data_IF_016673465650
#
_entry.id   IF_016673465650
#
_cell.length_a   1.000
_cell.length_b   1.000
_cell.length_c   1.000
_cell.angle_alpha   90.00
_cell.angle_beta   90.00
_cell.angle_gamma   90.00
#
_symmetry.space_group_name_H-M   'P 1'
#
loop_
_entity.id
_entity.type
_entity.pdbx_description
1 polymer ?
#
# COMPACT_ATOMS: atom_id res chain seq x y z
N UNK A 1 -7.59 26.18 -7.52
CA UNK A 1 -6.93 24.57 -7.51
C UNK A 1 -7.06 24.48 -5.87
N UNK A 2 -5.91 25.36 -5.44
CA UNK A 2 -5.88 24.82 -3.35
C UNK A 2 -6.94 25.12 -2.71
N UNK A 3 -8.08 25.51 -3.32
CA UNK A 3 -9.27 26.18 -2.52
C UNK A 3 -10.14 24.60 -2.94
N UNK A 4 -10.30 24.10 -3.74
CA UNK A 4 -10.47 22.46 -4.39
C UNK A 4 -10.02 21.70 -2.86
N UNK A 5 -8.37 21.52 -2.95
CA UNK A 5 -7.49 20.58 -1.85
C UNK A 5 -8.28 21.00 -0.52
N UNK A 6 -8.71 22.09 -0.07
CA UNK A 6 -8.54 22.48 0.88
C UNK A 6 -10.12 21.97 1.31
N UNK A 7 -11.11 22.05 0.23
CA UNK A 7 -12.43 21.58 0.31
C UNK A 7 -12.35 19.90 0.77
N UNK A 8 -11.72 19.98 -0.25
CA UNK A 8 -11.59 17.93 0.07
C UNK A 8 -10.72 17.49 1.31
N UNK A 9 -10.13 18.15 1.49
CA UNK A 9 -9.39 17.80 2.72
C UNK A 9 -10.31 18.20 4.23
N UNK A 10 -10.86 19.03 4.19
CA UNK A 10 -12.28 19.30 5.68
C UNK A 10 -13.13 18.19 5.10
N UNK A 11 -13.58 17.73 3.90
CA UNK A 11 -14.78 17.13 3.73
C UNK A 11 -14.27 15.77 4.40
N UNK A 12 -13.29 15.16 3.77
CA UNK A 12 -12.80 13.57 4.21
C UNK A 12 -12.43 13.91 5.66
N UNK A 13 -11.66 14.81 6.39
CA UNK A 13 -12.04 14.74 7.62
C UNK A 13 -12.76 14.75 8.76
N UNK A 14 -14.17 15.29 8.07
CA UNK A 14 -15.67 15.04 8.35
C UNK A 14 -16.26 13.98 7.84
N UNK A 15 -15.63 13.27 7.03
CA UNK A 15 -16.01 12.07 6.55
C UNK A 15 -16.01 10.64 7.54
N UNK A 16 -17.01 9.96 8.27
CA UNK A 16 -16.55 8.60 8.56
C UNK A 16 -15.72 8.08 7.95
N UNK A 17 -15.88 7.62 6.62
CA UNK A 17 -15.41 6.82 5.46
C UNK A 17 -14.05 6.87 5.87
N UNK A 18 -13.06 7.90 6.05
CA UNK A 18 -11.75 7.60 6.10
C UNK A 18 -10.81 7.59 7.68
N UNK A 19 -12.12 7.26 8.34
CA UNK A 19 -11.85 6.67 9.70
C UNK A 19 -11.65 5.36 9.70
N UNK A 20 -12.30 4.70 8.88
CA UNK A 20 -12.22 3.18 8.60
C UNK A 20 -11.03 3.28 8.35
N UNK A 21 -10.07 3.52 7.70
CA UNK A 21 -8.80 3.43 7.44
C UNK A 21 -7.73 3.18 8.24
N UNK A 22 -7.31 4.02 9.51
CA UNK A 22 -6.65 3.88 10.61
C UNK A 22 -7.53 2.41 11.21
N UNK A 23 -8.40 1.93 11.48
CA UNK A 23 -8.82 0.99 12.30
C UNK A 23 -8.73 -0.18 11.45
N UNK A 24 -8.79 -0.36 10.30
CA UNK A 24 -8.25 -1.50 9.20
C UNK A 24 -6.79 -1.71 9.49
N UNK A 25 -5.83 -0.58 9.39
CA UNK A 25 -4.94 -0.71 9.62
C UNK A 25 -4.67 -1.41 10.81
N UNK A 26 -4.90 -0.86 11.82
CA UNK A 26 -4.46 -1.48 13.48
C UNK A 26 -5.26 -2.55 13.55
N UNK A 27 -6.60 -3.42 12.87
CA UNK A 27 -6.61 -4.52 12.55
C UNK A 27 -5.93 -5.54 11.94
N UNK A 28 -5.24 -5.03 11.01
CA UNK A 28 -4.88 -5.98 9.69
C UNK A 28 -3.45 -6.23 10.09
N UNK A 29 -2.61 -5.38 10.80
CA UNK A 29 -1.55 -5.21 11.51
C UNK A 29 -1.50 -5.99 12.98
N UNK A 30 -2.44 -6.09 14.02
CA UNK A 30 -2.60 -6.52 15.21
C UNK A 30 -2.88 -8.64 14.74
N UNK A 31 -3.56 -8.57 13.72
CA UNK A 31 -4.14 -10.14 13.26
C UNK A 31 -2.78 -10.58 12.64
N UNK A 32 -1.94 -10.14 12.18
CA UNK A 32 -0.80 -10.62 11.55
C UNK A 32 0.49 -10.91 12.59
N UNK A 33 0.36 -9.56 13.50
CA UNK A 33 1.30 -9.77 14.87
C UNK A 33 0.45 -11.06 15.56
N UNK A 34 -0.76 -11.32 16.08
CA UNK A 34 -0.67 -12.46 17.09
C UNK A 34 -0.58 -13.65 16.37
N UNK A 35 -1.39 -14.04 14.70
CA UNK A 35 -0.83 -15.09 14.18
C UNK A 35 0.55 -15.33 14.28
N UNK A 36 1.52 -14.33 14.12
CA UNK A 36 3.06 -14.92 14.27
C UNK A 36 3.02 -15.13 16.05
N UNK A 37 2.75 -14.50 16.91
CA UNK A 37 2.90 -14.81 18.40
C UNK A 37 2.42 -16.20 18.33
N UNK A 38 1.00 -16.19 18.06
CA UNK A 38 0.13 -17.64 18.06
C UNK A 38 0.90 -18.83 17.72
N UNK A 39 1.63 -18.79 16.49
CA UNK A 39 2.59 -19.72 15.73
C UNK A 39 3.51 -20.01 16.67
N UNK A 40 4.46 -19.24 16.81
CA UNK A 40 5.94 -19.18 18.18
C UNK A 40 5.19 -19.67 19.30
N UNK A 41 4.42 -19.51 20.33
CA UNK A 41 3.41 -20.38 21.09
C UNK A 41 3.08 -21.26 20.76
N UNK A 42 2.53 -22.10 19.78
CA UNK A 42 2.46 -23.42 19.62
C UNK A 42 3.83 -24.04 19.41
N UNK A 43 4.62 -23.39 18.91
CA UNK A 43 6.09 -24.49 18.78
C UNK A 43 7.02 -24.32 19.94
N UNK A 44 6.51 -23.58 21.06
CA UNK A 44 6.56 -23.67 22.21
C UNK A 44 6.00 -25.15 23.15
N UNK A 45 4.87 -25.16 22.56
CA UNK A 45 4.28 -26.60 23.57
C UNK A 45 5.20 -27.68 22.99
N UNK A 46 6.01 -27.95 22.14
CA UNK A 46 6.62 -29.15 21.56
C UNK A 46 5.75 -30.21 21.43
N UNK A 47 4.98 -29.90 20.39
CA UNK A 47 4.43 -30.83 19.53
C UNK A 47 4.43 -31.98 18.45
N UNK A 48 6.13 -31.92 18.79
CA UNK A 48 6.95 -32.72 17.28
C UNK A 48 6.27 -34.56 17.91
N UNK A 49 5.54 -35.10 18.56
CA UNK A 49 5.22 -35.98 18.42
C UNK A 49 4.18 -36.17 17.85
N UNK A 50 3.34 -35.20 17.21
CA UNK A 50 2.16 -34.87 17.24
C UNK A 50 1.97 -34.35 15.95
N UNK A 51 2.95 -33.86 15.35
CA UNK A 51 3.09 -33.26 13.85
C UNK A 51 4.51 -33.38 12.57
N UNK A 52 4.93 -34.70 13.58
CA UNK A 52 6.02 -34.91 12.98
C UNK A 52 6.79 -34.38 12.11
N UNK A 53 7.18 -34.08 10.32
CA UNK A 53 7.81 -34.03 9.82
C UNK A 53 7.19 -32.18 9.54
N UNK A 54 6.11 -31.99 9.63
CA UNK A 54 5.17 -30.61 8.99
C UNK A 54 5.83 -29.57 10.63
N UNK A 55 6.26 -29.90 11.48
CA UNK A 55 7.20 -28.81 12.36
C UNK A 55 8.16 -28.60 11.79
N UNK A 56 9.03 -28.86 10.89
CA UNK A 56 10.05 -28.20 10.43
C UNK A 56 9.91 -27.15 9.81
N UNK A 57 8.69 -26.95 8.65
CA UNK A 57 8.14 -25.88 8.14
C UNK A 57 7.27 -24.86 8.77
N UNK A 58 7.16 -25.48 9.96
CA UNK A 58 6.32 -24.51 10.79
C UNK A 58 7.32 -23.91 12.04
N UNK A 59 8.84 -24.58 12.06
CA UNK A 59 9.56 -24.17 13.01
C UNK A 59 10.14 -23.01 11.95
N UNK A 60 10.48 -23.18 10.64
CA UNK A 60 10.97 -22.00 9.82
C UNK A 60 10.34 -20.87 9.68
N UNK A 61 8.51 -20.85 9.94
CA UNK A 61 7.69 -19.63 9.95
C UNK A 61 7.76 -18.81 11.41
N UNK A 62 7.95 -19.80 12.25
CA UNK A 62 7.90 -19.70 13.72
C UNK A 62 9.52 -18.69 14.17
N UNK A 63 10.45 -18.96 13.66
CA UNK A 63 11.61 -18.28 13.35
C UNK A 63 11.84 -17.08 12.95
N UNK A 64 10.75 -16.56 12.23
CA UNK A 64 11.01 -15.04 11.56
C UNK A 64 10.80 -13.90 11.93
N UNK A 65 9.85 -14.13 13.22
CA UNK A 65 10.00 -12.68 14.17
C UNK A 65 10.21 -13.19 15.50
N UNK A 66 10.97 -12.96 15.93
CA UNK A 66 12.04 -12.66 16.99
C UNK A 66 11.97 -12.13 17.99
N UNK A 67 11.21 -10.99 17.98
CA UNK A 67 11.33 -9.49 18.57
C UNK A 67 10.62 -8.83 18.07
N UNK A 68 10.18 -7.32 18.81
CA UNK A 68 8.87 -6.74 18.46
C UNK A 68 9.66 -5.73 16.95
N UNK A 69 10.69 -5.70 16.71
CA UNK A 69 11.42 -5.11 15.38
C UNK A 69 11.63 -5.99 14.87
N UNK A 70 11.50 -7.28 14.37
CA UNK A 70 11.90 -8.33 13.53
C UNK A 70 9.88 -8.27 13.11
N UNK A 71 9.08 -8.18 13.89
CA UNK A 71 7.65 -8.30 13.54
C UNK A 71 7.14 -6.72 13.13
N UNK A 72 7.99 -5.77 13.16
CA UNK A 72 7.17 -4.15 12.81
C UNK A 72 7.90 -4.62 11.52
N UNK A 73 9.01 -4.78 10.93
CA UNK A 73 9.61 -4.79 9.74
C UNK A 73 8.53 -6.26 8.67
N UNK A 74 8.35 -7.04 9.03
CA UNK A 74 7.57 -7.79 8.70
C UNK A 74 6.06 -7.60 8.17
N UNK A 75 5.70 -6.89 8.73
CA UNK A 75 4.41 -5.41 8.70
C UNK A 75 4.52 -4.98 7.48
N UNK A 76 5.80 -4.16 7.57
CA UNK A 76 6.11 -3.16 6.58
C UNK A 76 6.46 -4.05 5.04
N UNK A 77 6.90 -5.46 5.05
CA UNK A 77 7.31 -6.18 3.90
C UNK A 77 5.58 -6.67 3.40
N UNK A 78 4.26 -6.50 4.43
CA UNK A 78 3.59 -6.84 3.95
C UNK A 78 2.43 -5.97 2.89
N UNK A 79 1.88 -6.72 2.09
CA UNK A 79 1.06 -5.69 0.89
C UNK A 79 0.14 -5.27 1.72
N UNK A 80 -0.25 -5.55 2.96
CA UNK A 80 -1.81 -5.25 3.23
C UNK A 80 -2.19 -3.45 3.78
N UNK A 81 -1.32 -2.40 3.70
CA UNK A 81 -1.61 -1.16 3.11
C UNK A 81 -1.56 -1.08 1.81
N UNK A 82 -1.00 -1.88 0.72
CA UNK A 82 -1.48 -1.73 -0.83
C UNK A 82 -3.18 -1.50 -0.75
N UNK A 83 -3.45 -2.67 -0.10
CA UNK A 83 -5.22 -2.95 -0.14
C UNK A 83 -5.82 -1.60 0.75
N UNK A 84 -5.60 -1.46 1.87
CA UNK A 84 -6.36 -0.61 2.60
C UNK A 84 -6.34 0.71 1.97
N UNK A 85 -5.39 1.23 0.90
CA UNK A 85 -5.31 1.99 0.30
C UNK A 85 -6.58 2.25 -0.50
N UNK A 86 -7.65 1.80 -1.05
CA UNK A 86 -8.71 1.58 -1.31
C UNK A 86 -9.52 2.60 -1.02
N UNK A 87 -9.44 2.47 0.17
CA UNK A 87 -10.09 3.46 1.12
C UNK A 87 -10.00 5.41 0.83
N UNK A 88 -8.80 5.10 0.76
CA UNK A 88 -8.38 7.02 -0.16
C UNK A 88 -8.87 7.25 -1.01
N UNK A 89 -8.66 6.02 -1.99
CA UNK A 89 -9.17 6.19 -3.60
C UNK A 89 -11.21 6.32 -3.35
N UNK A 90 -11.43 5.54 -2.42
CA UNK A 90 -13.06 6.07 -2.20
C UNK A 90 -13.62 6.82 -1.66
N UNK A 91 -12.89 6.99 -1.01
CA UNK A 91 -13.32 8.55 -0.20
C UNK A 91 -13.47 9.85 -0.77
N UNK A 92 -11.76 10.08 -1.60
CA UNK A 92 -10.94 10.97 -2.38
C UNK A 92 -11.99 11.20 -3.92
N UNK A 93 -11.92 10.43 -4.01
CA UNK A 93 -12.17 10.01 -5.63
C UNK A 93 -13.72 9.37 -6.17
N UNK A 94 -13.76 8.04 -5.82
CA UNK A 94 -14.53 7.16 -6.25
C UNK A 94 -16.35 7.49 -5.84
N UNK A 95 -16.40 7.53 -4.78
CA UNK A 95 -17.55 8.48 -4.55
C UNK A 95 -18.17 9.69 -5.29
N UNK A 96 -17.19 10.86 -5.72
CA UNK A 96 -17.49 11.49 -6.16
C UNK A 96 -17.95 12.04 -7.78
N UNK A 97 -17.77 10.71 -8.27
CA UNK A 97 -18.63 10.26 -9.12
C UNK A 97 -19.53 9.56 -8.99
N UNK A 98 -20.28 9.05 -8.10
CA UNK A 98 -21.66 8.06 -7.99
C UNK A 98 -22.38 9.39 -7.49
N UNK A 99 -21.77 10.72 -6.89
CA UNK A 99 -22.72 11.29 -6.16
C UNK A 99 -22.89 12.28 -6.93
N UNK A 100 -22.22 12.25 -8.18
CA UNK A 100 -22.60 13.51 -8.90
C UNK A 100 -21.33 15.33 -8.65
N UNK A 101 -20.75 14.82 -7.63
CA UNK A 101 -19.91 15.78 -7.12
C UNK A 101 -18.82 16.63 -8.39
N UNK A 102 -18.42 15.62 -9.46
CA UNK A 102 -17.42 15.77 -10.19
C UNK A 102 -18.38 16.79 -11.36
N UNK A 103 -19.54 16.00 -11.71
CA UNK A 103 -20.84 17.57 -12.87
C UNK A 103 -20.41 18.64 -11.99
N UNK A 104 -21.17 18.80 -10.79
CA UNK A 104 -21.04 19.93 -10.23
C UNK A 104 -20.21 20.88 -9.74
N UNK A 105 -19.09 20.06 -9.78
CA UNK A 105 -17.83 21.14 -10.40
C UNK A 105 -17.52 21.95 -11.62
N UNK A 106 -17.78 20.89 -12.46
CA UNK A 106 -17.52 21.20 -14.32
C UNK A 106 -18.68 22.02 -14.40
N UNK A 107 -20.03 21.93 -14.02
CA UNK A 107 -20.74 23.01 -13.91
C UNK A 107 -20.76 24.14 -13.73
N UNK A 108 -19.87 24.35 -12.10
CA UNK A 108 -19.26 25.92 -11.62
C UNK A 108 -17.93 26.44 -12.43
N UNK A 109 -17.64 25.82 -14.06
CA UNK A 109 -16.59 26.33 -14.62
C UNK A 109 -15.39 25.78 -14.44
N UNK A 110 -15.41 25.18 -13.28
CA UNK A 110 -13.84 24.03 -13.12
C UNK A 110 -13.19 23.22 -13.88
N UNK A 111 -12.34 23.54 -14.72
CA UNK A 111 -11.52 22.45 -15.96
C UNK A 111 -11.71 20.72 -15.39
N UNK A 112 -11.37 19.84 -15.97
CA UNK A 112 -11.70 18.79 -15.97
C UNK A 112 -9.66 18.69 -15.41
N UNK A 113 -8.70 19.22 -15.72
CA UNK A 113 -6.96 19.28 -15.31
C UNK A 113 -7.46 19.71 -13.64
N UNK A 114 -8.11 20.60 -13.16
CA UNK A 114 -7.90 20.94 -11.63
C UNK A 114 -8.52 19.84 -10.71
N UNK A 115 -9.92 19.26 -11.28
CA UNK A 115 -10.33 18.48 -10.85
C UNK A 115 -9.36 17.02 -10.45
N UNK A 116 -8.88 16.38 -11.85
CA UNK A 116 -8.07 15.65 -11.87
C UNK A 116 -6.72 16.00 -10.57
N UNK A 117 -6.02 16.66 -10.93
CA UNK A 117 -4.79 17.53 -9.90
C UNK A 117 -5.10 17.04 -8.65
N UNK A 118 -5.97 18.02 -8.38
CA UNK A 118 -6.50 18.44 -7.37
C UNK A 118 -6.99 17.11 -6.36
N UNK A 119 -7.45 16.14 -6.68
CA UNK A 119 -8.14 14.94 -6.72
C UNK A 119 -6.64 14.06 -5.96
N UNK A 120 -5.78 14.04 -7.24
CA UNK A 120 -4.49 13.29 -7.30
C UNK A 120 -3.64 13.81 -5.99
N UNK A 121 -3.70 15.07 -5.65
CA UNK A 121 -2.99 15.71 -4.51
C UNK A 121 -3.93 15.38 -3.53
N UNK A 122 -4.74 15.35 -3.35
CA UNK A 122 -5.38 14.83 -1.75
C UNK A 122 -5.17 13.61 -1.33
N UNK A 123 -5.04 12.81 -2.70
CA UNK A 123 -5.16 11.24 -2.67
C UNK A 123 -3.39 11.03 -2.01
N UNK A 124 -2.47 11.54 -2.70
CA UNK A 124 -1.03 11.73 -2.21
C UNK A 124 -1.12 11.63 -0.76
N UNK A 125 -1.39 13.51 -0.34
CA UNK A 125 -1.50 13.97 1.09
C UNK A 125 -1.98 12.59 2.13
N UNK A 126 -2.91 12.28 1.76
CA UNK A 126 -3.25 11.14 2.61
C UNK A 126 -2.94 10.10 2.53
N UNK A 127 -2.14 9.74 1.80
CA UNK A 127 -1.14 8.19 1.36
C UNK A 127 -0.19 8.38 2.34
N UNK A 128 0.96 9.13 2.45
CA UNK A 128 1.46 9.81 2.92
C UNK A 128 1.42 9.59 4.76
N UNK A 129 0.26 10.07 4.99
CA UNK A 129 -0.59 10.24 6.37
C UNK A 129 -0.85 8.53 6.64
N UNK A 130 -1.03 7.48 6.02
CA UNK A 130 -1.52 6.28 5.74
C UNK A 130 0.01 5.55 6.31
N UNK A 131 1.04 6.11 5.26
CA UNK A 131 2.23 5.40 5.45
C UNK A 131 2.60 5.56 7.05
N UNK A 132 3.11 6.57 7.60
CA UNK A 132 3.60 7.14 8.79
C UNK A 132 2.61 6.21 9.93
N UNK A 133 1.44 6.73 10.03
CA UNK A 133 0.47 5.54 10.62
C UNK A 133 0.57 4.26 10.91
N UNK A 134 0.93 3.85 9.23
CA UNK A 134 1.09 2.62 9.42
C UNK A 134 2.36 1.96 10.06
N UNK A 135 3.38 2.08 9.87
CA UNK A 135 5.18 1.95 10.54
C UNK A 135 4.96 2.41 12.01
N UNK A 136 3.52 3.59 12.34
CA UNK A 136 3.48 3.66 13.88
C UNK A 136 2.47 1.96 14.47
N UNK A 137 1.78 2.01 13.65
CA UNK A 137 1.24 0.63 14.07
C UNK A 137 1.62 -0.50 13.79
N UNK A 138 2.09 -0.51 12.99
CA UNK A 138 3.03 -1.74 12.89
C UNK A 138 4.17 -2.29 13.92
N UNK A 139 4.82 -0.76 14.69
CA UNK A 139 5.84 -0.72 15.33
C UNK A 139 5.04 -1.04 16.47
N UNK A 140 3.87 -0.43 17.15
CA UNK A 140 3.09 -0.54 18.40
C UNK A 140 2.96 -2.39 18.56
N UNK A 141 2.09 -2.57 17.29
CA UNK A 141 1.94 -4.38 17.63
C UNK A 141 2.98 -5.09 17.75
N UNK A 142 3.84 -4.83 17.18
CA UNK A 142 4.77 -5.92 16.97
C UNK A 142 5.52 -6.00 18.71
N UNK A 143 5.87 -4.58 18.72
CA UNK A 143 6.03 -4.47 20.56
C UNK A 143 4.85 -5.16 21.51
N UNK A 144 4.19 -5.00 21.57
CA UNK A 144 2.66 -5.30 22.00
C UNK A 144 2.89 -6.87 21.81
N UNK A 145 3.14 -7.97 21.14
CA UNK A 145 2.89 -9.35 21.05
C UNK A 145 4.23 -9.50 21.21
N UNK A 146 5.20 -9.18 20.81
CA UNK A 146 6.73 -9.87 21.31
C UNK A 146 7.85 -8.95 21.93
N UNK A 147 7.14 -7.80 22.53
CA UNK A 147 8.26 -7.42 23.61
C UNK A 147 8.53 -5.87 23.61
N UNK A 148 8.99 -5.29 24.43
CA UNK A 148 9.31 -3.58 24.26
C UNK A 148 10.50 -3.62 23.75
N UNK A 149 11.44 -4.28 23.18
CA UNK A 149 12.81 -4.46 22.58
C UNK A 149 13.61 -3.35 21.98
N UNK A 150 12.23 -2.52 20.82
CA UNK A 150 13.21 -1.80 20.08
C UNK A 150 14.28 -0.94 20.86
N UNK A 151 15.24 -1.24 20.55
CA UNK A 151 16.23 -0.27 20.39
C UNK A 151 16.59 1.43 19.81
N UNK A 152 16.64 2.41 20.40
CA UNK A 152 16.85 3.73 19.50
C UNK A 152 17.64 3.38 17.94
N UNK A 153 18.56 2.62 17.75
CA UNK A 153 19.32 2.55 16.23
C UNK A 153 17.97 1.48 15.06
N UNK A 154 17.02 1.12 16.00
CA UNK A 154 16.10 0.27 15.03
C UNK A 154 15.07 1.21 15.30
N UNK A 155 14.45 2.43 15.48
CA UNK A 155 13.47 3.25 15.13
C UNK A 155 14.14 3.82 14.10
N UNK A 156 15.29 4.21 14.32
CA UNK A 156 15.73 5.21 12.86
C UNK A 156 16.43 4.41 11.77
N UNK A 157 16.32 3.04 11.92
CA UNK A 157 15.93 2.17 11.16
C UNK A 157 14.67 2.21 10.20
N UNK A 158 13.76 1.62 10.84
CA UNK A 158 12.62 1.80 10.77
C UNK A 158 12.15 3.23 10.27
N UNK A 159 12.38 4.06 10.58
CA UNK A 159 12.04 5.69 10.11
C UNK A 159 12.61 5.62 8.78
N UNK A 160 14.15 5.03 8.70
CA UNK A 160 14.63 5.16 7.15
C UNK A 160 14.27 4.40 6.23
N UNK A 161 13.46 2.82 6.58
CA UNK A 161 12.62 2.17 5.61
C UNK A 161 11.36 2.73 5.34
N UNK A 162 10.50 3.44 6.14
CA UNK A 162 9.05 4.37 5.84
C UNK A 162 9.70 5.30 4.66
N UNK A 163 10.22 6.57 4.89
CA UNK A 163 10.64 7.41 3.98
C UNK A 163 11.34 6.41 2.53
N UNK A 164 11.90 5.61 2.52
CA UNK A 164 12.40 4.70 1.52
C UNK A 164 10.96 3.97 0.87
N UNK A 165 10.39 3.99 1.21
CA UNK A 165 8.46 3.22 0.92
C UNK A 165 7.55 3.72 0.48
N UNK A 166 7.90 5.40 0.90
CA UNK A 166 7.02 6.54 0.61
C UNK A 166 6.62 6.91 -1.10
N UNK A 167 7.60 6.67 -2.02
CA UNK A 167 7.65 6.57 -3.19
C UNK A 167 7.10 5.06 -4.06
N UNK A 168 7.21 3.86 -3.26
CA UNK A 168 6.37 3.08 -4.17
C UNK A 168 4.67 3.13 -3.83
N UNK A 169 4.52 3.45 -2.59
CA UNK A 169 3.08 3.60 -2.09
C UNK A 169 2.23 5.06 -2.84
N UNK A 170 2.89 6.08 -3.43
CA UNK A 170 2.80 6.88 -4.26
C UNK A 170 2.13 6.28 -5.58
N UNK A 171 3.14 5.39 -5.92
CA UNK A 171 3.20 4.70 -6.90
C UNK A 171 1.75 4.12 -7.49
N UNK A 172 1.48 3.14 -6.25
CA UNK A 172 0.23 2.40 -6.17
C UNK A 172 -1.01 3.41 -6.03
N UNK A 173 -0.85 4.65 -5.35
CA UNK A 173 -2.39 5.17 -5.49
C UNK A 173 -2.45 5.70 -6.68
N UNK A 174 -1.02 6.55 -6.95
CA UNK A 174 -1.63 6.95 -8.72
C UNK A 174 -1.92 6.08 -9.86
N UNK A 175 -1.75 4.79 -9.49
CA UNK A 175 -2.24 4.01 -10.15
C UNK A 175 -3.66 3.49 -9.84
N UNK A 176 -3.82 3.26 -8.80
CA UNK A 176 -5.53 3.77 -8.37
C UNK A 176 -6.32 4.76 -8.77
N UNK A 177 -5.87 5.93 -8.80
CA UNK A 177 -6.47 6.71 -9.00
C UNK A 177 -6.56 6.96 -10.11
N UNK A 178 -5.34 6.56 -11.43
CA UNK A 178 -5.70 6.34 -12.89
C UNK A 178 -7.11 5.81 -13.18
N UNK A 179 -7.15 4.62 -12.46
CA UNK A 179 -8.20 3.08 -12.64
C UNK A 179 -9.68 4.20 -12.19
N UNK A 180 -9.78 5.01 -11.37
CA UNK A 180 -10.80 5.32 -10.86
C UNK A 180 -11.19 6.58 -11.94
N UNK A 181 -10.37 7.32 -12.18
CA UNK A 181 -10.68 8.49 -13.18
C UNK A 181 -11.07 7.73 -14.72
N UNK A 182 -10.47 6.47 -15.11
CA UNK A 182 -10.85 5.70 -16.24
C UNK A 182 -12.13 5.14 -16.24
N UNK A 183 -12.70 4.44 -14.72
CA UNK A 183 -14.05 3.80 -15.43
C UNK A 183 -15.32 4.44 -14.66
N UNK A 184 -14.97 5.93 -14.24
CA UNK A 184 -16.27 6.51 -13.05
C UNK A 184 -17.09 5.71 -12.55
N UNK A 185 -16.79 4.40 -12.30
CA UNK A 185 -17.39 3.29 -11.49
C UNK A 185 -16.77 2.98 -10.02
N UNK A 186 -17.54 3.19 -8.96
CA UNK A 186 -16.98 2.88 -7.79
C UNK A 186 -16.25 1.35 -7.94
N UNK A 187 -17.67 0.52 -8.46
CA UNK A 187 -17.37 -1.44 -8.72
C UNK A 187 -16.25 -1.75 -9.30
N UNK A 188 -16.39 -1.20 -10.63
CA UNK A 188 -15.37 -1.26 -11.88
C UNK A 188 -13.68 -0.90 -11.30
N UNK A 189 -13.60 0.22 -10.41
CA UNK A 189 -12.21 1.08 -10.20
C UNK A 189 -11.80 -0.42 -8.68
N UNK A 190 -12.71 -0.82 -8.21
CA UNK A 190 -11.89 -1.64 -6.96
C UNK A 190 -11.48 -2.58 -7.34
N UNK A 191 -12.38 -3.19 -8.70
CA UNK A 191 -11.96 -4.77 -9.43
C UNK A 191 -10.71 -4.59 -9.89
N UNK A 192 -10.47 -3.61 -11.04
CA UNK A 192 -9.18 -3.16 -11.83
C UNK A 192 -8.42 -2.97 -10.78
N UNK A 193 -8.79 -1.87 -9.75
CA UNK A 193 -7.03 -2.20 -8.64
C UNK A 193 -6.86 -3.10 -7.74
N UNK A 194 -7.50 -3.96 -7.07
CA UNK A 194 -7.80 -5.23 -6.59
C UNK A 194 -6.90 -6.38 -7.47
N UNK A 195 -7.77 -6.54 -8.69
CA UNK A 195 -7.64 -7.96 -9.59
C UNK A 195 -6.21 -7.28 -10.42
N UNK A 196 -5.70 -6.13 -10.75
CA UNK A 196 -4.39 -6.10 -10.89
C UNK A 196 -2.69 -6.01 -10.60
N UNK A 197 -3.02 -5.34 -8.78
CA UNK A 197 -2.07 -5.72 -8.40
C UNK A 197 -2.18 -7.69 -8.10
N UNK A 198 -3.25 -7.71 -7.68
CA UNK A 198 -3.26 -9.67 -7.50
C UNK A 198 -2.49 -10.38 -8.73
N UNK A 199 -2.88 -10.15 -9.79
CA UNK A 199 -2.56 -10.88 -11.21
C UNK A 199 -1.06 -10.37 -11.08
N UNK A 200 -0.56 -9.32 -10.88
CA UNK A 200 1.04 -9.06 -11.26
C UNK A 200 1.50 -9.63 -10.24
N UNK A 201 1.18 -9.15 -8.70
CA UNK A 201 1.86 -10.26 -7.93
C UNK A 201 2.33 -11.71 -8.04
N UNK A 202 0.75 -12.39 -8.53
CA UNK A 202 1.62 -13.85 -9.26
C UNK A 202 1.99 -14.03 -10.33
N UNK A 203 1.91 -13.29 -11.58
CA UNK A 203 2.58 -13.31 -12.87
C UNK A 203 3.90 -13.19 -12.53
N UNK A 204 4.75 -11.97 -11.93
CA UNK A 204 5.73 -11.82 -12.29
C UNK A 204 7.00 -12.40 -11.57
N UNK A 205 6.94 -12.77 -10.82
CA UNK A 205 7.38 -14.01 -9.84
C UNK A 205 8.33 -15.55 -10.76
N UNK A 206 6.33 -15.20 -11.73
CA UNK A 206 6.30 -16.86 -12.42
C UNK A 206 7.42 -16.13 -13.76
N UNK A 207 7.39 -15.09 -14.49
CA UNK A 207 8.03 -14.94 -15.08
C UNK A 207 9.27 -14.76 -15.18
N UNK A 208 9.92 -14.26 -13.89
CA UNK A 208 11.41 -14.30 -13.54
C UNK A 208 12.34 -15.87 -13.62
N UNK A 209 11.28 -16.91 -13.41
CA UNK A 209 11.33 -18.12 -13.30
C UNK A 209 11.53 -18.91 -14.38
N UNK A 210 10.92 -18.08 -15.85
CA UNK A 210 10.73 -18.40 -17.27
C UNK A 210 11.94 -17.63 -17.96
N UNK A 211 12.22 -16.39 -17.72
CA UNK A 211 12.58 -15.77 -18.66
C UNK A 211 14.02 -15.78 -18.35
N UNK A 212 14.97 -16.23 -17.54
CA UNK A 212 15.94 -15.90 -16.81
C UNK A 212 16.87 -14.93 -17.36
N UNK A 213 16.55 -13.68 -17.10
CA UNK A 213 16.78 -12.96 -17.32
C UNK A 213 17.35 -12.02 -16.20
N UNK A 214 18.94 -10.88 -16.31
CA UNK A 214 20.01 -10.61 -15.61
C UNK A 214 19.19 -9.66 -14.64
N UNK A 215 18.03 -9.79 -14.90
CA UNK A 215 17.73 -8.97 -13.46
C UNK A 215 15.80 -9.46 -13.53
N UNK A 216 15.34 -9.30 -12.10
CA UNK A 216 14.47 -9.73 -11.35
C UNK A 216 13.15 -8.78 -11.48
N UNK A 217 12.45 -9.31 -12.69
CA UNK A 217 11.19 -8.71 -13.38
C UNK A 217 10.65 -8.30 -11.61
N UNK A 218 10.18 -9.30 -11.28
CA UNK A 218 9.17 -8.98 -9.84
C UNK A 218 9.48 -7.44 -8.95
N UNK A 219 11.20 -7.23 -9.14
CA UNK A 219 11.04 -5.85 -8.53
C UNK A 219 10.20 -4.64 -8.86
N UNK A 220 9.96 -4.94 -10.25
CA UNK A 220 9.40 -3.46 -10.91
C UNK A 220 7.41 -3.61 -10.06
N UNK A 221 7.14 -4.75 -9.42
CA UNK A 221 6.30 -4.79 -8.61
C UNK A 221 6.27 -3.65 -7.00
N UNK A 222 5.33 -3.49 -6.79
CA UNK A 222 5.12 -2.38 -5.23
C UNK A 222 5.13 -3.35 -4.34
N UNK A 223 5.01 -4.85 -4.28
CA UNK A 223 4.99 -5.63 -3.15
C UNK A 223 6.30 -5.98 -3.31
N UNK A 224 6.96 -6.34 -4.02
CA UNK A 224 8.36 -7.08 -4.09
C UNK A 224 9.17 -5.77 -3.86
N UNK A 225 9.47 -4.84 -4.16
CA UNK A 225 9.94 -3.44 -3.97
C UNK A 225 9.25 -2.88 -2.35
N UNK A 226 8.92 -3.17 -1.89
CA UNK A 226 8.25 -3.12 -0.43
C UNK A 226 9.47 -4.14 0.42
N UNK A 227 9.50 -5.75 -0.06
CA UNK A 227 10.33 -6.15 0.81
C UNK A 227 11.98 -5.96 0.29
N UNK A 228 12.09 -5.62 -0.40
CA UNK A 228 13.90 -5.49 -1.24
C UNK A 228 13.83 -4.38 -0.27
N UNK A 229 13.27 -3.58 0.05
CA UNK A 229 13.48 -2.04 0.71
C UNK A 229 13.30 -2.35 2.27
N UNK A 230 13.04 -3.62 2.55
CA UNK A 230 12.90 -3.80 4.28
C UNK A 230 14.76 -4.29 4.49
N UNK A 231 14.85 -5.56 3.48
CA UNK A 231 16.58 -5.80 3.26
C UNK A 231 17.19 -4.56 3.52
N UNK A 232 18.23 -5.03 4.54
CA UNK A 232 19.07 -4.09 4.90
C UNK A 232 20.14 -4.62 3.69
N UNK A 233 19.97 -5.11 2.82
CA UNK A 233 21.10 -5.86 2.08
C UNK A 233 21.09 -5.05 0.52
N UNK A 234 20.28 -4.28 0.04
CA UNK A 234 19.57 -3.80 -1.01
C UNK A 234 20.89 -3.28 -1.84
N UNK A 235 20.90 -3.89 -3.14
CA UNK A 235 22.68 -3.37 -3.24
C UNK A 235 22.25 -2.15 -4.54
N UNK A 236 23.22 -1.34 -4.80
CA UNK A 236 22.91 0.05 -5.83
C UNK A 236 21.79 0.00 -7.03
N UNK A 237 21.89 -1.52 -7.89
CA UNK A 237 21.50 -1.45 -8.93
C UNK A 237 19.75 -1.36 -8.80
N UNK A 238 19.60 -2.60 -7.23
CA UNK A 238 18.06 -2.75 -7.24
C UNK A 238 17.68 -1.14 -6.92
N UNK A 239 18.04 -0.79 -5.89
CA UNK A 239 17.65 1.00 -5.58
C UNK A 239 17.02 1.46 -6.77
N UNK A 240 17.80 1.66 -8.03
CA UNK A 240 17.95 2.16 -9.30
C UNK A 240 16.85 1.71 -9.84
N UNK A 241 16.77 0.07 -9.96
CA UNK A 241 15.80 -0.50 -10.98
C UNK A 241 14.22 0.22 -10.13
N UNK A 242 14.23 -0.09 -8.68
CA UNK A 242 12.64 0.13 -7.54
C UNK A 242 12.38 2.18 -8.01
N UNK A 243 13.30 2.73 -8.05
CA UNK A 243 12.88 4.43 -7.89
C UNK A 243 12.72 4.66 -9.22
N UNK A 244 13.47 4.15 -10.58
CA UNK A 244 13.12 4.61 -11.61
C UNK A 244 11.76 3.76 -12.26
N UNK A 245 11.11 2.45 -11.86
CA UNK A 245 10.05 2.18 -11.95
C UNK A 245 8.75 2.94 -11.77
N UNK A 246 9.07 3.13 -10.38
CA UNK A 246 7.69 4.23 -9.33
C UNK A 246 8.34 5.29 -9.98
N UNK A 247 9.17 5.92 -11.09
CA UNK A 247 9.16 7.05 -11.59
C UNK A 247 8.00 7.26 -12.79
N UNK A 248 8.48 5.79 -13.64
CA UNK A 248 7.64 5.45 -14.82
C UNK A 248 6.07 5.38 -14.31
N UNK A 249 5.96 4.57 -13.52
CA UNK A 249 4.84 4.38 -12.87
C UNK A 249 3.66 5.59 -12.85
N UNK A 250 4.46 6.24 -11.70
CA UNK A 250 3.98 8.04 -11.45
C UNK A 250 3.46 9.01 -12.39
N UNK A 251 4.50 8.93 -13.59
CA UNK A 251 4.58 9.40 -14.85
C UNK A 251 3.05 8.98 -15.29
N UNK A 252 3.48 7.74 -16.38
CA UNK A 252 2.08 7.00 -16.61
C UNK A 252 0.87 6.90 -16.32
N UNK A 253 0.56 7.11 -14.74
CA UNK A 253 -0.26 6.78 -13.99
C UNK A 253 -0.95 8.23 -13.95
N UNK A 254 0.00 9.76 -14.03
CA UNK A 254 -0.51 10.47 -14.03
C UNK A 254 -0.78 11.66 -15.35
N UNK A 255 0.07 11.23 -16.48
CA UNK A 255 -0.76 11.38 -18.18
C UNK A 255 -1.53 10.08 -18.33
N UNK A 256 -1.78 8.89 -17.99
CA UNK A 256 -2.34 8.35 -18.77
C UNK A 256 -3.82 8.46 -18.10
N UNK A 257 -4.07 8.65 -16.68
CA UNK A 257 -5.44 8.90 -15.92
C UNK A 257 -6.00 10.31 -16.45
N UNK A 258 -5.42 11.71 -16.61
CA UNK A 258 -5.85 12.55 -17.21
C UNK A 258 -6.41 12.33 -18.34
N UNK A 259 -5.24 11.81 -19.63
CA UNK A 259 -5.70 11.95 -20.84
C UNK A 259 -7.11 11.30 -20.97
N UNK A 260 -7.01 10.29 -20.49
CA UNK A 260 -8.27 8.87 -20.01
C UNK A 260 -9.61 9.70 -19.37
N UNK A 261 -9.50 10.70 -18.51
CA UNK A 261 -10.64 11.41 -18.08
C UNK A 261 -11.17 12.78 -18.93
N UNK A 262 -9.83 13.12 -19.52
CA UNK A 262 -10.24 14.17 -20.60
C UNK A 262 -11.13 13.57 -22.02
N UNK A 263 -10.85 12.63 -22.40
CA UNK A 263 -11.65 11.76 -23.67
C UNK A 263 -12.54 11.33 -23.03
N UNK A 264 -13.21 10.99 -21.95
CA UNK A 264 -14.59 10.52 -21.14
C UNK A 264 -15.40 11.56 -20.97
N UNK A 265 -16.82 10.68 -22.16
CA UNK A 265 -17.70 11.41 -21.47
C UNK A 265 -18.43 11.07 -20.11
N UNK A 266 -18.76 11.88 -18.87
CA UNK A 266 -19.34 11.56 -18.00
C UNK A 266 -20.59 10.91 -17.93
N UNK A 267 -20.66 9.75 -17.88
CA UNK A 267 -21.77 8.96 -17.39
C UNK A 267 -22.96 9.63 -16.58
N UNK A 268 -23.99 9.41 -17.37
CA UNK A 268 -25.34 10.18 -16.76
C UNK A 268 -25.85 8.96 -15.47
#
# INVERSE_FOLDING_TARGET
MTNIIKADIKRIIRSKSIWVMPILILIMTAMLSALFAGLKYVMSLDLSAVLGESMDSLAMLGNIANTGYDMALMNLQSDTLIYVMIVILLSVSAFDFSSGTIKNMLSIGKTKKQIYMSKLITSCIWTVCAVIFYTFASTLMGNLFFGFDIAGKQIVDILSITLQQIPVYLTVIITGHMFVFMTQKVASSMLLYIGSFMLLETVMPLLDLILDLPFNVSLLMPLYQLIELTSLETNLIEYLTIYISCSVYIICGMIGGYYLFEKAELKS
#
